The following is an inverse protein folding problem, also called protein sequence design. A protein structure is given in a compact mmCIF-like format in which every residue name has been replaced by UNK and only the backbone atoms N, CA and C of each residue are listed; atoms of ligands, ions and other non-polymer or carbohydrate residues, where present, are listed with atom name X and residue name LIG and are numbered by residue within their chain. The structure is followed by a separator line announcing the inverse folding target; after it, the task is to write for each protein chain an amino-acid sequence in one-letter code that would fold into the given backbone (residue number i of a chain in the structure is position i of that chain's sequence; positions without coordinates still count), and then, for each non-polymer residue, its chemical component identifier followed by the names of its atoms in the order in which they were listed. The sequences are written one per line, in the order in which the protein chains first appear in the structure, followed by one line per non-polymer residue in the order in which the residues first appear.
data_IF_289378539688
#
_entry.id   IF_289378539688
#
_cell.length_a   1.000
_cell.length_b   1.000
_cell.length_c   1.000
_cell.angle_alpha   90.00
_cell.angle_beta   90.00
_cell.angle_gamma   90.00
#
_symmetry.space_group_name_H-M   'P 1'
#
loop_
_entity.id
_entity.type
_entity.pdbx_description
1 polymer ?
#
# COMPACT_ATOMS: atom_id res chain seq x y z
N UNK A 1 -28.69 30.36 -72.52
CA UNK A 1 -27.80 29.63 -71.88
C UNK A 1 -27.62 29.77 -70.55
N UNK A 2 -27.87 29.31 -69.30
CA UNK A 2 -27.91 29.83 -68.00
C UNK A 2 -27.03 28.70 -67.26
N UNK A 3 -25.92 29.34 -66.45
CA UNK A 3 -25.06 28.29 -65.97
C UNK A 3 -25.65 27.99 -64.53
N UNK A 4 -25.49 26.92 -64.13
CA UNK A 4 -25.88 26.46 -62.81
C UNK A 4 -24.54 26.39 -61.87
N UNK A 5 -24.41 27.13 -61.04
CA UNK A 5 -23.59 27.25 -60.01
C UNK A 5 -23.68 25.68 -59.42
N UNK A 6 -22.80 25.12 -58.96
CA UNK A 6 -22.37 24.09 -58.05
C UNK A 6 -22.18 24.64 -56.62
N UNK A 7 -22.87 24.64 -55.50
CA UNK A 7 -21.87 24.50 -54.09
C UNK A 7 -21.53 23.39 -53.37
N UNK A 8 -20.52 23.41 -53.41
CA UNK A 8 -19.83 22.49 -52.69
C UNK A 8 -19.91 23.08 -50.84
N UNK A 9 -20.51 22.12 -50.37
CA UNK A 9 -20.55 21.81 -48.84
C UNK A 9 -19.21 21.08 -48.72
N UNK A 10 -18.76 21.69 -47.69
CA UNK A 10 -17.45 21.34 -47.04
C UNK A 10 -17.45 20.46 -45.47
N UNK A 11 -18.21 18.98 -45.92
CA UNK A 11 -17.99 18.69 -44.58
C UNK A 11 -16.99 17.83 -43.94
N UNK A 12 -16.86 19.12 -42.63
CA UNK A 12 -15.83 18.66 -41.66
C UNK A 12 -15.85 17.56 -41.06
N UNK A 13 -15.30 16.45 -41.42
CA UNK A 13 -15.21 15.35 -40.41
C UNK A 13 -14.47 15.92 -38.98
N UNK A 14 -15.08 16.03 -38.06
CA UNK A 14 -14.44 16.20 -36.63
C UNK A 14 -13.66 14.67 -36.38
N UNK A 15 -12.58 14.84 -36.57
CA UNK A 15 -12.27 13.13 -35.93
C UNK A 15 -11.97 13.09 -34.86
N UNK A 16 -13.20 12.59 -33.99
CA UNK A 16 -13.19 12.26 -32.80
C UNK A 16 -11.80 11.58 -32.13
N UNK A 17 -11.12 12.08 -32.12
CA UNK A 17 -9.94 11.57 -31.27
C UNK A 17 -9.95 10.94 -29.88
N UNK A 18 -10.57 9.71 -29.82
CA UNK A 18 -10.71 8.64 -28.89
C UNK A 18 -9.45 8.66 -27.57
N UNK A 19 -9.59 10.14 -27.27
CA UNK A 19 -8.39 9.36 -26.03
C UNK A 19 -9.12 8.28 -25.03
N UNK A 20 -8.69 7.02 -25.40
CA UNK A 20 -8.62 5.99 -24.29
C UNK A 20 -8.00 6.36 -22.49
N UNK A 21 -8.86 6.86 -22.25
CA UNK A 21 -8.93 6.82 -20.92
C UNK A 21 -8.70 5.90 -19.83
N UNK A 22 -6.98 5.62 -19.53
CA UNK A 22 -6.94 4.43 -19.14
C UNK A 22 -7.73 4.22 -18.41
N UNK A 23 -8.29 3.06 -17.69
CA UNK A 23 -9.07 2.57 -16.19
C UNK A 23 -8.45 2.55 -15.09
N UNK A 24 -8.70 4.06 -14.54
CA UNK A 24 -8.44 3.93 -13.60
C UNK A 24 -9.43 3.35 -12.48
N UNK A 25 -8.94 2.65 -11.33
CA UNK A 25 -10.12 1.78 -10.48
C UNK A 25 -11.15 2.91 -10.22
N UNK A 26 -12.22 3.34 -11.01
CA UNK A 26 -13.51 3.95 -10.29
C UNK A 26 -13.58 4.40 -9.27
N UNK A 27 -13.65 5.70 -9.24
CA UNK A 27 -13.78 6.57 -7.66
C UNK A 27 -15.07 5.78 -7.08
N UNK A 28 -14.96 5.51 -5.88
CA UNK A 28 -16.31 4.98 -5.08
C UNK A 28 -16.48 6.61 -4.78
N UNK A 29 -18.07 6.54 -5.13
CA UNK A 29 -18.87 7.79 -4.70
C UNK A 29 -18.41 8.55 -3.47
N UNK A 30 -18.41 9.57 -3.54
CA UNK A 30 -17.69 10.49 -2.60
C UNK A 30 -18.75 10.06 -0.90
N UNK A 31 -17.80 10.14 0.02
CA UNK A 31 -18.35 9.18 1.26
C UNK A 31 -18.64 10.63 2.05
N UNK A 32 -18.95 10.91 3.17
CA UNK A 32 -18.71 11.85 4.22
C UNK A 32 -19.00 10.83 5.83
N UNK A 33 -17.83 11.04 6.41
CA UNK A 33 -17.75 10.18 7.64
C UNK A 33 -17.77 11.33 8.62
N UNK A 34 -18.44 11.36 9.65
CA UNK A 34 -18.10 12.35 10.87
C UNK A 34 -17.18 11.35 11.74
N UNK A 35 -16.01 11.83 12.50
CA UNK A 35 -14.84 11.13 13.13
C UNK A 35 -14.40 11.96 13.99
N UNK A 36 -14.67 11.77 15.52
CA UNK A 36 -13.72 12.55 16.31
C UNK A 36 -14.39 14.08 15.90
N UNK A 37 -15.52 14.57 16.25
CA UNK A 37 -16.13 15.54 16.24
C UNK A 37 -16.22 16.49 14.77
N UNK A 38 -15.68 15.80 13.67
CA UNK A 38 -14.92 16.25 12.63
C UNK A 38 -15.60 15.67 11.65
N UNK A 39 -15.82 16.45 10.45
CA UNK A 39 -16.64 15.90 9.22
C UNK A 39 -15.45 15.77 8.15
N UNK A 40 -15.03 14.54 7.43
CA UNK A 40 -14.17 14.35 6.57
C UNK A 40 -14.86 13.71 5.44
N UNK A 41 -14.30 14.28 3.88
CA UNK A 41 -14.94 13.70 2.88
C UNK A 41 -13.83 12.94 2.11
N UNK A 42 -14.25 12.06 2.04
CA UNK A 42 -13.40 10.84 1.28
C UNK A 42 -14.22 10.13 -0.14
N UNK A 43 -12.76 9.78 -0.61
CA UNK A 43 -13.00 8.78 -1.84
C UNK A 43 -12.17 7.62 -1.44
N UNK A 44 -12.71 6.90 -1.00
CA UNK A 44 -11.94 4.91 -1.00
C UNK A 44 -12.12 4.60 -1.90
N UNK A 45 -11.18 3.77 -2.69
CA UNK A 45 -11.58 2.95 -3.97
C UNK A 45 -11.45 1.39 -3.41
N UNK A 46 -11.55 0.88 -4.34
CA UNK A 46 -11.58 -0.58 -4.35
C UNK A 46 -10.26 -1.25 -3.35
N UNK A 47 -10.84 -1.98 -2.63
CA UNK A 47 -9.51 -2.68 -1.66
C UNK A 47 -8.65 -3.21 -3.08
N UNK A 48 -7.10 -2.87 -2.80
CA UNK A 48 -6.03 -2.88 -3.48
C UNK A 48 -5.14 -3.60 -2.11
N UNK A 49 -4.17 -4.61 -2.88
CA UNK A 49 -2.93 -5.02 -1.98
C UNK A 49 -3.49 -6.25 -0.95
N UNK A 50 -4.57 -6.39 -1.00
CA UNK A 50 -4.90 -7.60 -0.30
C UNK A 50 -4.51 -8.43 0.20
N UNK A 51 -3.37 -8.79 1.55
CA UNK A 51 -3.27 -9.90 1.61
C UNK A 51 -4.02 -11.45 2.33
N UNK A 52 -4.04 -12.17 1.88
CA UNK A 52 -5.01 -13.23 2.10
C UNK A 52 -4.81 -13.59 3.86
N UNK A 53 -5.45 -14.09 4.94
CA UNK A 53 -5.44 -15.16 5.20
C UNK A 53 -5.05 -16.42 5.04
N UNK A 54 -3.65 -16.84 5.36
CA UNK A 54 -3.40 -18.30 4.67
C UNK A 54 -3.70 -19.25 5.35
N UNK A 55 -4.70 -20.28 4.84
CA UNK A 55 -5.16 -21.55 5.21
C UNK A 55 -3.37 -22.22 5.57
N UNK A 56 -2.55 -22.13 6.90
CA UNK A 56 -1.43 -22.80 7.02
C UNK A 56 -1.59 -24.57 6.51
N UNK A 57 -0.64 -24.91 6.08
CA UNK A 57 0.16 -25.16 5.36
C UNK A 57 0.00 -26.12 4.36
N UNK A 58 0.99 -26.01 3.08
CA UNK A 58 0.86 -27.07 1.91
C UNK A 58 0.61 -26.40 0.81
N UNK A 59 0.19 -25.21 0.34
CA UNK A 59 0.31 -24.88 -1.60
C UNK A 59 2.14 -24.85 -1.77
N UNK A 60 2.07 -26.47 -2.24
CA UNK A 60 3.15 -26.07 -2.89
C UNK A 60 3.16 -24.59 -4.05
N UNK A 61 4.53 -23.92 -3.57
CA UNK A 61 5.08 -22.58 -4.50
C UNK A 61 4.60 -23.46 -5.95
N UNK A 62 3.73 -23.04 -6.77
CA UNK A 62 3.33 -22.92 -8.28
C UNK A 62 4.52 -22.59 -8.57
N UNK A 63 5.29 -23.49 -9.99
CA UNK A 63 5.89 -22.84 -10.76
C UNK A 63 5.13 -21.31 -11.46
N UNK A 64 5.26 -20.69 -10.77
CA UNK A 64 4.93 -19.31 -11.84
C UNK A 64 5.79 -19.30 -13.16
N UNK A 65 4.81 -19.03 -14.22
CA UNK A 65 5.60 -19.06 -15.74
C UNK A 65 5.97 -17.68 -15.18
N UNK A 66 7.35 -17.59 -16.42
CA UNK A 66 7.64 -17.02 -16.51
C UNK A 66 6.52 -15.41 -15.91
N UNK A 67 7.29 -14.53 -15.14
CA UNK A 67 6.29 -13.25 -14.16
C UNK A 67 7.45 -12.20 -14.34
N UNK A 68 6.91 -11.07 -14.59
CA UNK A 68 7.50 -10.17 -15.01
C UNK A 68 6.67 -8.75 -14.61
N UNK A 69 6.44 -8.13 -13.07
CA UNK A 69 5.79 -6.97 -13.13
C UNK A 69 6.19 -5.80 -14.29
N UNK A 70 5.19 -4.96 -14.75
CA UNK A 70 5.41 -4.30 -15.37
C UNK A 70 4.50 -2.98 -15.15
N UNK A 71 4.67 -1.65 -15.26
CA UNK A 71 4.30 -0.72 -14.86
C UNK A 71 2.65 -0.48 -15.67
N UNK A 72 1.56 -0.17 -14.71
CA UNK A 72 0.35 -0.28 -15.35
C UNK A 72 -0.01 1.26 -15.88
N UNK A 73 0.95 2.35 -15.47
CA UNK A 73 0.53 3.69 -16.13
C UNK A 73 1.91 4.60 -16.77
N UNK A 74 1.90 5.00 -17.11
CA UNK A 74 2.51 6.54 -17.50
C UNK A 74 2.83 7.24 -16.87
N UNK A 75 2.49 7.81 -15.70
CA UNK A 75 2.25 8.68 -14.83
C UNK A 75 3.95 8.66 -14.18
N UNK A 76 4.39 10.11 -13.61
CA UNK A 76 5.38 10.62 -12.80
C UNK A 76 5.57 10.47 -11.26
N UNK A 77 4.15 10.23 -11.10
CA UNK A 77 3.45 9.99 -9.50
C UNK A 77 2.49 9.56 -8.81
N UNK A 78 2.82 8.63 -8.23
CA UNK A 78 1.64 7.48 -7.55
C UNK A 78 1.74 6.65 -8.18
N UNK A 79 3.02 6.17 -8.77
CA UNK A 79 3.14 4.86 -9.19
C UNK A 79 3.40 4.34 -8.39
N UNK A 80 4.75 4.82 -8.11
CA UNK A 80 5.64 4.39 -6.84
C UNK A 80 6.05 5.44 -5.46
N UNK A 81 6.18 5.01 -4.35
CA UNK A 81 6.52 6.49 -3.17
C UNK A 81 8.53 6.14 -3.69
N UNK A 82 8.66 7.11 -4.38
CA UNK A 82 10.33 7.52 -4.84
C UNK A 82 11.52 7.68 -3.03
N UNK A 83 10.69 8.74 -2.37
CA UNK A 83 11.13 8.40 -1.06
C UNK A 83 10.50 8.11 0.37
N UNK A 84 10.51 6.99 0.69
CA UNK A 84 9.10 6.23 1.38
C UNK A 84 9.11 7.22 2.92
N UNK A 85 7.65 7.75 3.42
CA UNK A 85 7.71 8.04 4.80
C UNK A 85 6.30 6.94 5.52
N UNK A 86 6.72 6.83 6.48
CA UNK A 86 5.40 6.29 7.04
C UNK A 86 5.25 7.03 8.27
N UNK A 87 3.98 7.45 8.28
CA UNK A 87 2.94 7.78 9.61
C UNK A 87 2.26 6.52 10.33
N UNK A 88 2.61 6.22 11.47
CA UNK A 88 2.11 5.45 12.30
C UNK A 88 0.88 6.05 13.09
N UNK A 89 -0.46 5.03 12.93
CA UNK A 89 -1.77 6.02 13.46
C UNK A 89 -1.86 4.50 14.54
N UNK A 90 -1.76 4.54 15.71
CA UNK A 90 -2.29 4.00 16.78
C UNK A 90 -4.17 4.65 16.91
N UNK A 91 -4.94 3.85 16.29
CA UNK A 91 -6.61 4.49 16.21
C UNK A 91 -7.35 3.92 17.13
N UNK A 92 -7.24 4.50 18.30
CA UNK A 92 -8.36 4.35 19.59
C UNK A 92 -7.99 4.02 20.65
N UNK A 93 -8.46 5.04 21.80
CA UNK A 93 -8.29 4.49 23.15
C UNK A 93 -8.61 2.95 23.52
N UNK A 94 -8.42 1.96 22.95
CA UNK A 94 -8.18 0.48 22.91
C UNK A 94 -6.96 0.46 23.22
N UNK A 95 -5.94 1.27 22.68
CA UNK A 95 -4.64 1.10 22.66
C UNK A 95 -3.56 1.57 23.93
N UNK A 96 -4.57 1.78 24.91
CA UNK A 96 -4.28 1.97 26.63
C UNK A 96 -3.98 0.18 27.14
N UNK A 97 -4.12 -0.87 26.04
CA UNK A 97 -3.93 -2.10 25.77
C UNK A 97 -3.19 -2.55 24.94
N UNK A 98 -1.92 -3.02 24.96
CA UNK A 98 -1.39 -3.53 23.72
C UNK A 98 -0.60 -4.90 24.62
N UNK A 99 -1.42 -6.10 24.20
CA UNK A 99 -1.18 -7.76 25.24
C UNK A 99 0.39 -8.14 24.28
N UNK A 100 0.29 -7.69 23.01
CA UNK A 100 1.40 -8.59 22.69
C UNK A 100 2.39 -7.62 22.38
N UNK A 101 2.46 -6.29 22.73
CA UNK A 101 3.47 -5.34 22.53
C UNK A 101 3.81 -4.36 20.96
N UNK A 102 2.53 -4.70 20.10
CA UNK A 102 2.35 -4.63 18.86
C UNK A 102 3.25 -3.10 18.52
N UNK A 103 2.55 -2.01 19.24
CA UNK A 103 2.89 -1.06 18.92
C UNK A 103 4.40 -0.23 19.55
N UNK A 104 4.91 -0.91 20.02
CA UNK A 104 6.68 -0.24 20.28
C UNK A 104 7.11 -0.83 19.37
N UNK A 105 6.98 -2.58 18.72
CA UNK A 105 7.68 -3.45 17.73
C UNK A 105 7.39 -3.01 16.69
N UNK A 106 6.32 -2.33 16.03
CA UNK A 106 5.99 -1.72 14.76
C UNK A 106 6.75 -0.58 14.67
N UNK A 107 6.91 0.20 15.39
CA UNK A 107 8.04 1.32 15.92
C UNK A 107 9.23 0.96 15.51
N UNK A 108 9.91 0.10 16.05
CA UNK A 108 11.37 -0.41 16.12
C UNK A 108 11.32 -1.18 14.44
N UNK A 109 10.29 -1.59 14.17
CA UNK A 109 10.87 -1.99 12.52
C UNK A 109 10.63 -1.12 11.37
N UNK A 110 9.54 0.16 11.50
CA UNK A 110 9.69 1.21 10.57
C UNK A 110 11.08 1.71 10.83
N UNK A 111 11.66 1.92 12.14
CA UNK A 111 13.05 3.00 12.42
C UNK A 111 14.18 2.32 12.23
N UNK A 112 13.87 0.84 11.74
CA UNK A 112 15.25 -0.14 11.33
C UNK A 112 15.76 -0.52 10.16
N UNK A 113 13.96 -0.19 9.22
CA UNK A 113 13.95 -0.27 7.63
C UNK A 113 14.89 0.82 6.88
N UNK A 114 16.27 0.56 7.02
CA UNK A 114 16.91 1.83 6.19
C UNK A 114 18.57 0.80 6.48
N UNK A 115 19.39 1.66 5.61
CA UNK A 115 20.71 1.28 5.37
C UNK A 115 21.07 -0.27 5.10
N UNK A 116 21.91 -0.90 5.62
CA UNK A 116 23.02 -2.01 4.94
C UNK A 116 22.62 -2.70 5.68
N UNK A 117 22.04 -2.97 7.21
CA UNK A 117 20.86 -4.17 7.63
C UNK A 117 19.83 -4.30 7.19
N UNK A 118 19.04 -3.53 6.01
CA UNK A 118 17.75 -3.60 5.36
C UNK A 118 18.10 -3.88 4.28
N UNK A 119 18.61 -5.12 3.79
CA UNK A 119 18.94 -5.44 2.48
C UNK A 119 17.37 -6.24 1.77
N UNK A 120 16.51 -6.60 2.73
CA UNK A 120 14.85 -6.61 1.98
C UNK A 120 14.57 -5.09 0.99
N UNK A 121 14.32 -4.53 1.57
CA UNK A 121 14.01 -2.85 1.16
C UNK A 121 14.90 -2.30 -0.38
N UNK A 122 15.95 -3.15 -0.62
CA UNK A 122 16.98 -2.78 -1.86
C UNK A 122 16.05 -3.81 -2.74
N UNK A 123 15.31 -4.63 -3.06
CA UNK A 123 14.64 -5.47 -3.88
C UNK A 123 14.07 -4.41 -4.68
N UNK A 124 13.23 -3.07 -3.86
CA UNK A 124 12.25 -2.64 -4.30
C UNK A 124 13.26 -1.37 -5.53
N UNK A 125 14.41 -1.16 -5.25
CA UNK A 125 15.18 -0.05 -6.02
C UNK A 125 14.70 -0.33 -7.55
N UNK A 126 14.71 -1.53 -7.70
CA UNK A 126 14.14 -1.89 -9.18
C UNK A 126 13.28 -1.18 -9.54
N UNK A 127 12.39 -0.84 -8.99
CA UNK A 127 11.08 -0.22 -9.61
C UNK A 127 11.10 1.34 -9.68
N UNK A 128 10.05 1.88 -10.32
CA UNK A 128 10.18 3.17 -10.75
C UNK A 128 8.84 3.77 -11.58
N UNK A 129 8.50 5.66 -11.33
CA UNK A 129 7.69 5.54 -11.94
C UNK A 129 8.10 6.74 -13.51
N UNK A 130 7.06 7.11 -14.04
CA UNK A 130 8.04 8.54 -15.16
C UNK A 130 8.51 7.62 -16.27
N UNK A 131 8.04 6.37 -16.36
CA UNK A 131 8.04 5.75 -17.79
C UNK A 131 6.74 5.05 -18.50
N UNK A 132 6.96 4.24 -19.87
CA UNK A 132 6.35 4.03 -20.44
C UNK A 132 5.44 3.01 -19.74
N UNK A 133 4.39 2.74 -19.82
CA UNK A 133 2.76 1.78 -19.05
C UNK A 133 3.74 0.39 -20.38
N UNK A 134 3.94 -0.76 -19.31
CA UNK A 134 4.52 -1.61 -20.00
C UNK A 134 5.82 -2.06 -19.53
N UNK A 135 6.31 -0.58 -18.91
CA UNK A 135 7.95 -1.06 -18.61
C UNK A 135 7.82 -1.95 -17.65
N UNK A 136 9.05 -3.33 -17.97
CA UNK A 136 9.30 -3.97 -17.13
C UNK A 136 11.07 -3.69 -16.51
N UNK A 137 11.44 -2.85 -17.37
CA UNK A 137 12.78 -2.39 -16.65
C UNK A 137 13.33 -1.04 -16.81
N UNK A 138 13.42 -0.11 -15.20
CA UNK A 138 13.19 1.32 -15.02
C UNK A 138 14.57 1.69 -15.88
N UNK A 139 15.85 1.30 -16.62
CA UNK A 139 17.08 1.76 -16.86
C UNK A 139 17.41 2.49 -15.70
N UNK A 140 18.05 4.03 -16.33
CA UNK A 140 18.08 4.86 -16.14
C UNK A 140 17.13 6.49 -15.80
N UNK A 141 16.13 5.99 -16.89
CA UNK A 141 15.35 7.19 -17.28
C UNK A 141 13.97 7.51 -16.32
N UNK A 142 13.77 6.00 -15.19
CA UNK A 142 12.85 6.30 -14.28
C UNK A 142 12.98 7.32 -13.38
N UNK A 143 11.99 7.21 -12.49
CA UNK A 143 12.38 7.70 -11.17
C UNK A 143 12.27 7.06 -9.89
N UNK A 144 13.23 6.32 -9.60
CA UNK A 144 13.38 5.13 -9.06
C UNK A 144 13.09 4.65 -7.16
N UNK A 145 12.84 4.39 -6.46
CA UNK A 145 12.19 3.89 -5.18
C UNK A 145 13.82 4.73 -4.44
N UNK A 146 14.24 5.09 -4.02
CA UNK A 146 15.45 4.79 -3.24
C UNK A 146 15.20 4.14 -1.99
N UNK A 147 16.35 4.00 -1.48
CA UNK A 147 16.34 2.94 -0.60
C UNK A 147 17.51 4.03 0.61
N UNK A 148 16.04 4.00 1.90
CA UNK A 148 16.41 4.86 2.72
C UNK A 148 17.53 4.95 3.54
N UNK A 149 18.27 6.19 3.34
CA UNK A 149 19.59 6.15 4.57
C UNK A 149 19.58 6.06 5.85
N UNK A 150 18.17 6.57 6.63
CA UNK A 150 17.64 6.62 7.33
C UNK A 150 16.42 6.38 7.85
N UNK A 151 16.33 6.44 8.49
CA UNK A 151 14.92 5.60 9.20
C UNK A 151 13.66 6.34 8.33
N UNK A 152 12.59 5.41 7.98
CA UNK A 152 11.30 5.92 7.40
C UNK A 152 9.64 6.13 8.21
N UNK A 153 10.24 5.94 9.73
CA UNK A 153 9.09 6.23 10.57
C UNK A 153 9.27 7.99 10.69
N UNK A 154 8.22 8.64 9.82
CA UNK A 154 8.18 10.10 10.27
C UNK A 154 6.99 10.31 10.86
N UNK A 155 6.27 9.91 11.99
CA UNK A 155 5.66 10.28 12.77
C UNK A 155 4.91 8.92 13.51
N UNK A 156 4.96 9.02 14.94
CA UNK A 156 3.74 8.08 15.52
C UNK A 156 2.79 9.24 16.18
N UNK A 157 1.24 8.64 15.99
CA UNK A 157 0.26 9.15 16.24
C UNK A 157 -0.57 7.70 17.25
N UNK A 158 -0.45 7.82 18.81
CA UNK A 158 -1.54 7.35 19.40
C UNK A 158 -3.09 8.11 19.62
N UNK A 159 -4.10 8.06 18.75
CA UNK A 159 -5.13 8.80 18.65
C UNK A 159 -6.11 7.83 19.64
N UNK A 160 -5.76 8.41 20.89
CA UNK A 160 -6.94 7.80 21.87
C UNK A 160 -7.36 8.67 22.68
N UNK A 161 -8.20 9.82 21.70
CA UNK A 161 -8.81 11.02 22.15
C UNK A 161 -10.88 10.30 22.57
N UNK A 162 -10.69 8.83 22.01
CA UNK A 162 -12.00 8.27 21.50
C UNK A 162 -11.88 6.87 21.42
N UNK A 163 -12.49 5.72 21.49
CA UNK A 163 -12.83 4.81 20.98
C UNK A 163 -12.87 4.68 19.44
N UNK A 164 -11.77 3.64 18.70
CA UNK A 164 -12.25 3.50 17.46
C UNK A 164 -13.38 2.36 17.49
N UNK A 165 -13.98 2.82 16.41
CA UNK A 165 -15.44 1.43 16.24
C UNK A 165 -14.56 0.06 15.59
N UNK A 166 -15.77 -0.39 16.88
CA UNK A 166 -15.08 -2.17 16.74
C UNK A 166 -15.19 -2.95 15.81
N UNK A 167 -16.06 -2.08 14.70
CA UNK A 167 -15.87 -2.65 13.26
C UNK A 167 -16.04 -1.72 12.35
N UNK A 168 -14.97 -0.63 12.28
CA UNK A 168 -14.86 0.47 11.08
C UNK A 168 -15.38 -0.28 9.75
N UNK A 169 -15.57 0.75 8.56
CA UNK A 169 -15.35 0.55 7.68
C UNK A 169 -14.29 1.21 6.79
N UNK A 170 -13.90 0.64 5.47
CA UNK A 170 -13.06 1.32 4.65
C UNK A 170 -13.61 2.80 4.78
N UNK A 171 -14.06 3.64 4.72
CA UNK A 171 -14.48 5.11 4.52
C UNK A 171 -13.92 5.77 6.05
N UNK A 172 -14.22 5.05 7.16
CA UNK A 172 -13.83 5.64 8.39
C UNK A 172 -12.21 5.61 8.42
N UNK A 173 -11.44 4.32 8.14
CA UNK A 173 -10.08 3.85 7.72
C UNK A 173 -9.71 5.11 7.29
N UNK A 174 -9.97 5.30 5.85
CA UNK A 174 -9.72 6.41 5.49
C UNK A 174 -10.02 8.03 5.42
N UNK A 175 -10.71 8.01 6.07
CA UNK A 175 -11.34 9.54 7.42
C UNK A 175 -9.94 9.33 8.27
N UNK A 176 -9.65 8.46 9.02
CA UNK A 176 -8.65 8.52 10.01
C UNK A 176 -7.74 8.81 9.45
N UNK A 177 -7.08 8.59 8.23
CA UNK A 177 -5.58 8.91 7.50
C UNK A 177 -5.62 10.62 6.83
N UNK A 178 -6.95 11.06 7.04
CA UNK A 178 -7.05 11.79 6.22
C UNK A 178 -7.34 13.08 7.82
N UNK A 179 -7.26 12.36 8.97
CA UNK A 179 -7.36 13.36 10.25
C UNK A 179 -5.73 13.06 10.47
N UNK A 180 -5.27 12.21 10.49
CA UNK A 180 -3.58 11.89 10.73
C UNK A 180 -2.73 13.02 9.78
N UNK A 181 -3.47 13.10 8.32
CA UNK A 181 -2.88 13.79 7.57
C UNK A 181 -2.66 15.40 8.32
N UNK A 182 -3.72 15.47 8.70
CA UNK A 182 -4.18 16.84 9.55
C UNK A 182 -3.41 17.10 10.74
N UNK A 183 -2.78 15.69 11.22
CA UNK A 183 -2.69 15.90 12.81
C UNK A 183 -1.12 16.26 13.01
N UNK A 184 -0.22 15.29 11.42
CA UNK A 184 1.08 15.32 11.52
C UNK A 184 1.77 17.08 10.25
N UNK A 185 0.51 18.03 10.06
CA UNK A 185 0.65 18.69 9.41
C UNK A 185 0.59 18.61 7.77
N UNK A 186 0.33 17.71 7.06
CA UNK A 186 0.73 17.01 6.04
C UNK A 186 -0.53 17.46 5.01
N UNK A 187 -1.38 18.74 5.10
CA UNK A 187 -2.27 19.48 4.46
C UNK A 187 -2.45 19.70 3.19
N UNK A 188 -1.27 19.39 2.63
CA UNK A 188 -1.38 19.85 0.87
C UNK A 188 -0.64 18.58 0.46
N UNK A 189 -1.09 18.35 -0.67
CA UNK A 189 -0.67 16.79 -1.77
C UNK A 189 1.19 17.03 -1.71
N UNK A 190 1.78 17.61 -1.50
CA UNK A 190 3.01 17.52 -1.87
C UNK A 190 4.23 16.68 -0.37
N UNK A 191 3.23 17.30 0.88
CA UNK A 191 4.26 15.84 1.59
C UNK A 191 3.54 15.05 1.12
N UNK A 192 2.40 14.50 0.93
CA UNK A 192 1.69 13.37 0.84
C UNK A 192 1.89 12.85 -0.27
N UNK A 193 2.97 12.85 -1.40
CA UNK A 193 3.17 12.21 -2.55
C UNK A 193 4.48 11.31 -2.33
N UNK A 194 4.86 10.92 -1.21
CA UNK A 194 5.55 9.84 -0.76
C UNK A 194 5.22 9.41 1.09
N UNK A 195 3.98 10.21 1.78
CA UNK A 195 3.55 9.92 2.83
C UNK A 195 2.87 8.60 2.77
N UNK A 196 2.78 7.33 3.32
CA UNK A 196 1.69 6.34 3.82
C UNK A 196 1.17 6.38 5.57
N UNK A 197 -0.12 6.41 5.19
CA UNK A 197 -0.59 6.37 6.94
C UNK A 197 -1.20 5.17 7.08
N UNK A 198 -0.29 4.33 7.96
CA UNK A 198 -0.70 3.12 8.19
C UNK A 198 -1.38 3.28 9.67
N UNK A 199 -2.45 2.71 9.73
CA UNK A 199 -3.85 2.75 10.20
C UNK A 199 -3.95 1.41 11.20
N UNK A 200 -3.27 1.68 11.98
CA UNK A 200 -2.86 0.20 13.16
C UNK A 200 -4.52 0.28 14.19
N UNK A 201 -5.55 -0.75 13.89
CA UNK A 201 -6.56 -0.75 14.59
C UNK A 201 -6.06 -1.88 16.42
N UNK A 202 -6.72 -1.52 17.30
CA UNK A 202 -6.15 -2.13 18.42
C UNK A 202 -7.06 -3.32 18.63
N UNK A 203 -6.25 -4.34 19.60
CA UNK A 203 -7.01 -5.78 19.94
C UNK A 203 -8.42 -5.61 20.29
N UNK A 204 -9.01 -6.44 19.83
CA UNK A 204 -10.74 -6.65 20.16
C UNK A 204 -11.05 -5.63 18.79
N UNK A 205 -10.77 -5.34 17.73
CA UNK A 205 -11.53 -4.40 16.72
C UNK A 205 -11.58 -5.27 15.72
N UNK A 206 -12.57 -4.99 14.44
CA UNK A 206 -12.37 -5.96 13.46
C UNK A 206 -12.76 -4.99 12.26
N UNK A 207 -11.65 -4.02 11.79
CA UNK A 207 -11.43 -3.03 10.88
C UNK A 207 -11.95 -3.59 9.37
N UNK A 208 -12.94 -3.04 8.75
CA UNK A 208 -13.35 -3.67 7.66
C UNK A 208 -13.10 -5.35 7.56
N UNK A 209 -14.22 -5.58 8.59
CA UNK A 209 -15.01 -6.94 8.50
C UNK A 209 -13.28 -7.99 8.74
N UNK A 210 -12.20 -7.67 9.56
CA UNK A 210 -11.41 -8.23 9.70
C UNK A 210 -11.63 -9.29 10.91
N UNK A 211 -11.87 -10.67 11.17
CA UNK A 211 -10.80 -11.70 10.22
C UNK A 211 -11.75 -12.26 9.09
N UNK A 212 -13.13 -11.95 9.70
CA UNK A 212 -14.01 -12.64 8.76
C UNK A 212 -13.90 -12.66 7.27
N UNK A 213 -13.19 -11.50 6.81
CA UNK A 213 -13.66 -11.07 5.61
C UNK A 213 -12.39 -11.72 4.87
N UNK A 214 -11.45 -12.40 5.09
CA UNK A 214 -10.46 -13.38 4.76
C UNK A 214 -9.27 -12.65 4.49
N UNK A 215 -9.16 -11.48 4.96
CA UNK A 215 -8.02 -10.42 4.71
C UNK A 215 -6.91 -10.79 6.22
N UNK A 216 -5.56 -10.30 6.04
CA UNK A 216 -5.26 -10.15 7.29
C UNK A 216 -4.47 -8.45 6.91
N UNK A 217 -4.33 -7.90 5.80
CA UNK A 217 -4.37 -6.11 5.90
C UNK A 217 -5.09 -5.88 4.70
N UNK A 218 -4.44 -4.69 3.95
CA UNK A 218 -4.86 -3.96 2.70
C UNK A 218 -4.42 -2.49 2.87
N UNK A 219 -3.84 -2.23 1.35
CA UNK A 219 -3.74 -0.66 1.64
C UNK A 219 -4.54 -0.21 0.05
N UNK A 220 -4.45 1.31 0.22
CA UNK A 220 -5.30 1.68 -0.53
C UNK A 220 -4.81 3.02 -0.89
N UNK A 221 -5.88 4.53 -1.19
CA UNK A 221 -5.83 6.15 -1.30
C UNK A 221 -6.72 6.39 -1.02
N UNK A 222 -7.24 7.78 -1.20
CA UNK A 222 -8.08 8.57 -0.56
C UNK A 222 -7.91 9.67 -1.19
N UNK A 223 -8.78 10.27 -2.09
CA UNK A 223 -8.83 11.72 -2.25
C UNK A 223 -9.35 12.24 -1.03
N UNK A 224 -8.77 13.74 -0.29
CA UNK A 224 -9.11 14.40 0.89
C UNK A 224 -9.35 16.01 0.57
N UNK A 225 -9.36 16.72 1.24
CA UNK A 225 -8.90 17.88 1.19
C UNK A 225 -7.12 18.25 1.33
N UNK A 226 -6.65 17.35 1.85
CA UNK A 226 -5.15 17.12 1.39
C UNK A 226 -4.14 16.80 0.50
N UNK A 227 -5.42 16.19 -0.40
CA UNK A 227 -4.69 15.82 -1.85
C UNK A 227 -4.83 14.11 -1.86
N UNK A 228 -4.48 13.21 -2.30
CA UNK A 228 -4.52 11.72 -2.24
C UNK A 228 -3.69 11.70 -1.05
N UNK A 229 -4.22 10.57 -0.60
CA UNK A 229 -3.62 9.77 0.87
C UNK A 229 -3.76 8.38 0.39
N UNK A 230 -2.31 7.83 0.83
CA UNK A 230 -1.86 6.36 0.56
C UNK A 230 -2.12 6.26 2.02
N UNK A 231 -2.75 4.83 2.09
CA UNK A 231 -2.92 4.39 3.35
C UNK A 231 -3.52 3.04 3.82
N UNK A 232 -2.95 2.46 4.62
CA UNK A 232 -2.99 0.62 5.39
C UNK A 232 -4.04 0.84 6.57
N UNK A 233 -4.45 -0.37 5.75
CA UNK A 233 -6.06 -1.19 7.02
C UNK A 233 -4.98 -1.80 7.87
N UNK A 234 -4.22 -2.04 9.05
CA UNK A 234 -3.78 -2.70 9.34
C UNK A 234 -4.35 -3.25 10.95
N UNK A 235 -4.67 -4.84 10.82
CA UNK A 235 -5.44 -4.92 12.00
C UNK A 235 -4.70 -5.57 13.23
N UNK A 236 -5.03 -5.48 14.88
CA UNK A 236 -4.50 -6.11 15.22
C UNK A 236 -4.18 -7.75 15.22
N UNK A 237 -2.73 -8.10 13.98
CA UNK A 237 -2.83 -9.41 13.89
C UNK A 237 -2.82 -10.52 15.25
N UNK A 238 -2.25 -9.73 16.22
CA UNK A 238 -1.84 -10.80 17.50
C UNK A 238 -3.10 -11.53 17.62
N UNK A 239 -4.27 -10.65 17.35
CA UNK A 239 -5.64 -11.22 17.89
C UNK A 239 -6.22 -12.48 16.87
N UNK A 240 -5.14 -12.93 15.89
CA UNK A 240 -5.40 -14.60 15.28
C UNK A 240 -4.52 -15.77 16.04
N UNK A 241 -3.73 -15.32 16.71
CA UNK A 241 -2.80 -15.98 17.65
C UNK A 241 -1.26 -16.71 16.93
N UNK A 242 -0.51 -16.48 17.23
CA UNK A 242 1.04 -17.39 16.71
C UNK A 242 1.07 -18.05 15.37
N UNK A 243 1.13 -17.17 14.23
CA UNK A 243 0.99 -17.85 12.96
C UNK A 243 0.01 -17.59 12.18
N UNK A 244 -0.83 -16.69 12.49
CA UNK A 244 -1.65 -16.13 11.66
C UNK A 244 -0.67 -15.44 10.40
N UNK A 245 -1.17 -15.53 9.24
CA UNK A 245 -0.86 -14.03 8.57
C UNK A 245 1.20 -14.60 8.47
N UNK A 246 1.18 -15.76 8.42
CA UNK A 246 2.77 -15.95 8.04
C UNK A 246 3.15 -16.93 7.83
N UNK A 247 4.32 -17.63 6.98
CA UNK A 247 4.73 -18.83 6.54
C UNK A 247 5.83 -19.33 7.39
N UNK A 248 6.44 -18.51 8.41
CA UNK A 248 7.48 -18.65 8.94
C UNK A 248 7.14 -20.03 9.89
N UNK A 249 8.13 -20.99 10.13
CA UNK A 249 8.23 -22.37 11.30
C UNK A 249 8.94 -22.06 12.56
N UNK A 250 7.89 -22.15 13.64
CA UNK A 250 7.84 -21.93 14.98
C UNK A 250 7.61 -20.30 15.20
N UNK A 251 6.79 -19.53 14.62
CA UNK A 251 5.86 -18.48 14.81
C UNK A 251 6.15 -17.47 16.30
N UNK A 252 6.61 -16.48 16.57
CA UNK A 252 6.08 -15.38 17.42
C UNK A 252 4.48 -14.80 17.49
N UNK A 253 4.32 -14.34 18.51
CA UNK A 253 2.67 -13.58 18.37
C UNK A 253 2.75 -12.79 17.39
N UNK A 254 3.92 -11.77 17.09
CA UNK A 254 4.35 -10.21 15.90
C UNK A 254 4.69 -10.80 14.76
N UNK A 255 4.75 -12.50 14.36
CA UNK A 255 5.16 -12.43 13.08
C UNK A 255 4.60 -12.55 12.18
N UNK A 256 2.95 -12.72 12.37
CA UNK A 256 1.85 -12.54 11.24
C UNK A 256 1.94 -10.77 11.14
N UNK A 257 2.48 -9.65 12.23
CA UNK A 257 2.08 -9.06 12.14
C UNK A 257 3.19 -8.00 10.84
N UNK A 258 4.12 -8.36 11.16
CA UNK A 258 5.53 -7.84 10.26
C UNK A 258 5.32 -8.63 9.08
N UNK A 259 5.28 -9.87 8.65
CA UNK A 259 4.91 -10.20 7.30
C UNK A 259 4.18 -10.06 6.65
N UNK A 260 3.13 -9.08 7.45
CA UNK A 260 1.60 -8.61 6.52
C UNK A 260 2.02 -6.84 6.78
N UNK A 261 2.91 -6.12 7.46
CA UNK A 261 3.11 -5.13 6.93
C UNK A 261 4.20 -4.74 6.30
N UNK A 262 5.16 -6.05 5.86
CA UNK A 262 6.37 -5.97 4.99
C UNK A 262 5.29 -6.09 3.68
N UNK A 263 4.42 -7.15 3.42
CA UNK A 263 3.60 -7.41 2.56
C UNK A 263 2.82 -5.63 1.74
N UNK A 264 2.16 -5.06 2.99
CA UNK A 264 1.45 -4.12 2.49
C UNK A 264 2.62 -3.04 2.43
N UNK A 265 3.70 -2.32 3.04
CA UNK A 265 4.65 -1.71 2.82
C UNK A 265 5.12 -1.87 1.80
N UNK A 266 5.90 -3.19 0.66
CA UNK A 266 6.28 -3.00 -0.09
C UNK A 266 4.96 -2.63 -1.14
N UNK A 267 3.72 -3.37 -1.38
CA UNK A 267 2.42 -3.21 -2.89
C UNK A 267 2.63 -1.44 -2.28
N UNK A 268 2.51 -0.68 -0.87
CA UNK A 268 2.25 0.83 -1.29
C UNK A 268 3.55 1.41 -1.69
N UNK A 269 4.60 1.11 -1.85
CA UNK A 269 5.54 2.07 -2.74
C UNK A 269 5.98 1.20 -3.62
N UNK A 270 5.11 0.46 -4.26
CA UNK A 270 5.39 -0.11 -5.68
C UNK A 270 3.99 0.07 -6.30
N UNK A 271 3.17 0.84 -5.99
CA UNK A 271 1.87 0.96 -5.77
C UNK A 271 1.17 2.08 -5.27
N UNK A 272 1.98 3.05 -5.43
CA UNK A 272 1.39 4.05 -4.22
C UNK A 272 -0.32 4.13 -4.78
N UNK A 273 -0.49 4.85 -5.50
CA UNK A 273 -1.71 5.11 -5.86
C UNK A 273 -2.27 3.42 -6.62
N UNK A 274 -3.08 2.78 -6.07
CA UNK A 274 -2.98 1.37 -6.61
C UNK A 274 -3.89 1.28 -8.00
N UNK A 275 -3.33 0.14 -8.79
CA UNK A 275 -3.83 -0.17 -10.02
C UNK A 275 -2.86 1.18 -11.26
N UNK A 276 -2.13 1.56 -10.83
CA UNK A 276 -0.79 2.41 -11.67
C UNK A 276 -0.04 1.74 -11.29
N UNK A 277 0.48 0.77 -10.44
CA UNK A 277 1.71 0.80 -10.23
C UNK A 277 2.35 -0.70 -10.89
N UNK A 278 3.11 -1.21 -10.24
CA UNK A 278 4.05 -2.51 -10.48
C UNK A 278 3.41 -3.54 -10.36
N UNK A 279 2.67 -4.24 -11.56
CA UNK A 279 1.78 -5.19 -11.23
C UNK A 279 1.96 -6.79 -12.40
N UNK A 280 1.98 -7.95 -12.10
CA UNK A 280 2.23 -9.07 -12.52
C UNK A 280 1.30 -9.58 -13.23
N UNK A 281 1.54 -11.01 -12.79
CA UNK A 281 -0.17 -12.01 -12.86
C UNK A 281 -0.11 -12.67 -12.20
N UNK A 282 0.60 -12.33 -10.79
CA UNK A 282 -0.13 -13.14 -9.43
C UNK A 282 -0.82 -11.89 -9.23
N UNK A 283 -0.05 -10.84 -9.00
CA UNK A 283 -0.72 -9.47 -8.54
C UNK A 283 0.20 -8.46 -8.29
N UNK A 284 0.30 -7.79 -7.62
CA UNK A 284 1.43 -6.89 -6.80
C UNK A 284 2.55 -7.69 -6.16
N UNK A 285 3.45 -7.05 -6.07
CA UNK A 285 4.93 -7.23 -5.62
C UNK A 285 4.92 -8.05 -4.01
N UNK A 286 3.95 -8.19 -3.48
CA UNK A 286 3.85 -8.95 -2.16
C UNK A 286 2.85 -10.26 -2.91
N UNK A 287 2.13 -10.08 -3.53
CA UNK A 287 0.73 -11.03 -3.75
C UNK A 287 1.25 -12.18 -4.20
N UNK A 288 2.88 -11.85 -5.40
CA UNK A 288 3.50 -12.87 -5.82
C UNK A 288 4.24 -13.74 -5.14
N UNK A 289 4.42 -13.29 -3.91
CA UNK A 289 5.45 -13.96 -2.95
C UNK A 289 4.66 -14.29 -1.54
N UNK A 290 3.35 -14.38 -1.15
CA UNK A 290 2.93 -14.45 -0.21
C UNK A 290 3.09 -15.89 0.49
N UNK A 291 3.96 -16.85 -0.45
CA UNK A 291 4.47 -18.01 0.11
C UNK A 291 5.44 -17.95 0.86
N UNK A 292 6.46 -16.95 0.77
CA UNK A 292 7.94 -17.41 1.74
C UNK A 292 7.61 -15.97 2.48
N UNK A 293 8.01 -16.53 3.37
CA UNK A 293 8.54 -15.31 4.84
C UNK A 293 9.71 -15.72 5.09
N UNK A 294 10.46 -14.93 5.99
CA UNK A 294 12.15 -14.94 6.24
C UNK A 294 12.50 -14.16 7.79
N UNK A 295 13.39 -14.31 8.51
CA UNK A 295 13.80 -13.22 9.27
C UNK A 295 14.64 -12.64 8.84
N UNK A 296 14.34 -11.18 8.97
CA UNK A 296 15.94 -10.18 8.95
C UNK A 296 15.99 -9.76 10.22
N UNK A 297 17.36 -9.38 10.43
CA UNK A 297 18.11 -8.96 11.58
C UNK A 297 17.93 -7.81 11.30
N UNK A 298 17.09 -6.43 11.41
CA UNK A 298 17.31 -5.10 11.66
C UNK A 298 18.51 -4.27 12.74
N UNK A 299 18.67 -3.08 12.95
CA UNK A 299 19.31 -2.36 13.84
C UNK A 299 18.59 -2.40 15.23
N UNK A 300 17.26 -2.37 14.63
CA UNK A 300 16.15 -2.63 15.95
C UNK A 300 15.51 -4.02 16.89
N UNK A 301 16.03 -5.06 15.63
CA UNK A 301 15.37 -6.39 15.90
C UNK A 301 15.01 -7.14 15.08
N UNK A 302 14.59 -8.39 15.36
CA UNK A 302 14.66 -9.37 14.42
C UNK A 302 13.25 -9.77 14.23
N UNK A 303 12.94 -9.11 12.51
CA UNK A 303 11.24 -9.72 12.15
C UNK A 303 10.97 -10.08 11.01
N UNK A 304 9.53 -10.77 10.91
CA UNK A 304 9.29 -11.30 10.16
C UNK A 304 9.13 -10.53 8.68
N UNK A 305 9.94 -10.61 7.68
CA UNK A 305 9.75 -10.13 6.27
C UNK A 305 8.93 -11.14 5.37
N UNK A 306 7.77 -10.83 5.12
CA UNK A 306 7.33 -11.48 3.86
C UNK A 306 8.17 -11.76 2.37
N UNK A 307 8.78 -12.65 1.96
CA UNK A 307 8.70 -12.47 0.45
C UNK A 307 8.11 -11.40 -0.58
N UNK A 308 9.43 -10.65 -1.90
CA UNK A 308 9.00 -10.07 -2.07
C UNK A 308 9.29 -10.10 -3.76
N UNK A 309 8.56 -9.75 -4.65
CA UNK A 309 9.08 -10.29 -5.86
C UNK A 309 10.05 -9.50 -6.80
N UNK A 310 11.29 -9.98 -7.43
CA UNK A 310 12.25 -9.38 -7.80
C UNK A 310 12.39 -9.93 -9.52
N UNK A 311 12.15 -8.53 -10.36
CA UNK A 311 11.89 -8.42 -11.72
C UNK A 311 13.21 -8.99 -11.80
N UNK A 312 14.56 -8.28 -11.57
CA UNK A 312 15.84 -8.86 -11.34
C UNK A 312 15.82 -10.82 -11.13
N UNK A 313 16.01 -10.83 -10.12
CA UNK A 313 16.19 -12.17 -9.80
C UNK A 313 15.34 -13.24 -10.76
N UNK A 314 13.80 -12.31 -11.24
CA UNK A 314 13.17 -13.19 -11.87
C UNK A 314 12.12 -14.10 -10.88
N UNK A 315 12.10 -14.20 -9.60
CA UNK A 315 11.77 -15.07 -8.47
C UNK A 315 10.57 -13.68 -7.36
N UNK A 316 10.25 -14.89 -6.10
CA UNK A 316 10.39 -14.30 -5.26
C UNK A 316 11.71 -14.38 -3.86
N UNK A 317 12.10 -13.32 -3.24
CA UNK A 317 13.23 -13.27 -2.52
C UNK A 317 13.39 -12.62 -1.26
N UNK A 318 13.58 -13.02 -0.44
CA UNK A 318 13.94 -11.78 0.98
C UNK A 318 15.08 -11.01 1.56
N UNK A 319 15.79 -10.78 0.66
CA UNK A 319 16.84 -10.11 0.18
C UNK A 319 17.37 -10.01 -0.93
N UNK A 320 17.79 -8.84 -1.24
CA UNK A 320 18.38 -8.98 -2.24
C UNK A 320 20.51 -8.68 -1.91
#
# INVERSE_FOLDING_TARGET
MVLRGFSFAAACAVALIGLSVPAQAMPSADQTVDLAGATYQVQPHVRAGLKPIHPAPHAAASKVARNVLTVRSNASQGVVSPNPKVYVVFWGSQWSADPAGAAPALQNFFTGLHGSADNWGTVMTQYCEGVARGTANCGTAGIHINHPTSSILAGVWFDNTAPAPATSTQAQIAAEAARAATHFGNTTQTPNLDAQYVIASATGTHPDGFPNSGFCAWHDFTASTSGNLAYTNLPYLPDLGAGGCTTIANPTLLDGYFSTETHEYAEVITDFWPSIGWNGSGGEIGDECQQLDARLNLGTGTFDMQGIWSNTANKCVTNS
#
